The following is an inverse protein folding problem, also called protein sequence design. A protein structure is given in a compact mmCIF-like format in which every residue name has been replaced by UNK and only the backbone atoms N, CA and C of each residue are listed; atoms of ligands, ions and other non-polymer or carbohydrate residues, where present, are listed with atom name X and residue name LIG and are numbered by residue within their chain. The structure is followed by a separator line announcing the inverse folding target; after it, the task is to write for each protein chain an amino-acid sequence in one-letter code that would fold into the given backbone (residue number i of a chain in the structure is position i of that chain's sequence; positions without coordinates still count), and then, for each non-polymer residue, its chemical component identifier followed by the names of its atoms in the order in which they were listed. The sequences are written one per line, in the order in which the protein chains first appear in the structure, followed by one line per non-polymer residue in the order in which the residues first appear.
data_IF_902444650178
#
_entry.id   IF_902444650178
#
_cell.length_a   1.000
_cell.length_b   1.000
_cell.length_c   1.000
_cell.angle_alpha   90.00
_cell.angle_beta   90.00
_cell.angle_gamma   90.00
#
_symmetry.space_group_name_H-M   'P 1'
#
loop_
_entity.id
_entity.type
_entity.pdbx_description
1 polymer ?
#
# COMPACT_ATOMS: atom_id res chain seq x y z
N UNK A 1 -5.53 -35.61 38.28
CA UNK A 1 -6.04 -34.52 36.67
C UNK A 1 -4.43 -33.20 37.78
N UNK A 2 -3.33 -33.13 37.04
CA UNK A 2 -3.30 -32.12 36.23
C UNK A 2 -1.89 -31.61 35.64
N UNK A 3 -0.91 -32.47 36.02
CA UNK A 3 0.34 -32.44 35.29
C UNK A 3 0.71 -32.28 33.46
N UNK A 4 -0.66 -32.87 32.90
CA UNK A 4 -0.02 -32.34 31.46
C UNK A 4 -1.12 -31.49 30.47
N UNK A 5 -1.77 -31.20 31.57
CA UNK A 5 -2.92 -29.64 30.85
C UNK A 5 -1.30 -28.26 31.04
N UNK A 6 -0.30 -28.65 31.58
CA UNK A 6 0.64 -27.61 32.27
C UNK A 6 1.49 -27.41 31.11
N UNK A 7 1.85 -28.63 30.77
CA UNK A 7 3.08 -28.96 29.67
C UNK A 7 2.69 -28.26 28.06
N UNK A 8 1.25 -28.74 28.15
CA UNK A 8 0.66 -28.00 26.87
C UNK A 8 0.66 -26.77 26.38
N UNK A 9 -0.25 -26.07 28.11
CA UNK A 9 0.09 -24.87 27.80
C UNK A 9 1.50 -24.13 27.56
N UNK A 10 2.50 -24.58 27.93
CA UNK A 10 4.36 -23.85 27.79
C UNK A 10 4.42 -23.96 26.30
N UNK A 11 3.70 -24.88 25.53
CA UNK A 11 3.53 -24.96 24.07
C UNK A 11 3.22 -24.23 23.19
N UNK A 12 2.15 -23.71 23.54
CA UNK A 12 1.33 -22.62 22.97
C UNK A 12 1.75 -21.28 23.34
N UNK A 13 2.42 -21.04 24.49
CA UNK A 13 2.32 -19.60 24.83
C UNK A 13 4.15 -19.07 23.71
N UNK A 14 4.81 -19.95 23.58
CA UNK A 14 6.09 -19.43 22.85
C UNK A 14 5.77 -19.16 21.43
N UNK A 15 4.41 -20.03 20.81
CA UNK A 15 4.06 -20.06 19.22
C UNK A 15 3.34 -19.63 19.01
N UNK A 16 2.62 -18.87 20.06
CA UNK A 16 1.65 -17.45 20.09
C UNK A 16 2.79 -16.04 19.89
N UNK A 17 3.49 -16.40 20.40
CA UNK A 17 4.65 -15.00 20.61
C UNK A 17 5.31 -14.90 19.31
N UNK A 18 5.89 -16.12 18.47
CA UNK A 18 6.39 -15.85 17.53
C UNK A 18 5.38 -15.41 16.61
N UNK A 19 4.17 -16.17 16.43
CA UNK A 19 3.08 -15.43 14.66
C UNK A 19 2.99 -14.03 15.54
N UNK A 20 2.90 -13.42 16.83
CA UNK A 20 2.63 -11.86 16.83
C UNK A 20 3.60 -11.02 16.57
N UNK A 21 5.16 -11.58 16.16
CA UNK A 21 6.27 -10.87 16.09
C UNK A 21 6.03 -10.81 14.31
N UNK A 22 4.94 -11.98 13.58
CA UNK A 22 5.19 -12.14 12.06
C UNK A 22 4.53 -11.10 11.64
N UNK A 23 3.30 -10.43 12.21
CA UNK A 23 2.41 -9.04 11.91
C UNK A 23 2.45 -7.61 11.81
N UNK A 24 3.87 -7.54 12.76
CA UNK A 24 3.95 -6.02 13.13
C UNK A 24 4.29 -5.36 12.35
N UNK A 25 3.71 -4.83 10.81
CA UNK A 25 4.95 -4.10 10.10
C UNK A 25 4.12 -3.03 9.17
N UNK A 26 2.79 -3.69 9.05
CA UNK A 26 2.01 -2.77 7.89
C UNK A 26 1.02 -1.68 8.20
N UNK A 27 0.97 -1.16 9.20
CA UNK A 27 -0.33 -0.08 9.82
C UNK A 27 0.36 1.30 10.13
N UNK A 28 1.64 2.14 10.15
CA UNK A 28 2.37 3.11 10.28
C UNK A 28 2.16 4.14 9.21
N UNK A 29 1.82 3.47 7.58
CA UNK A 29 2.28 4.05 6.41
C UNK A 29 0.77 4.71 6.65
N UNK A 30 -0.56 4.02 6.70
CA UNK A 30 -1.77 5.01 6.84
C UNK A 30 -2.61 5.93 7.53
N UNK A 31 -1.95 6.48 8.59
CA UNK A 31 -2.86 7.67 9.22
C UNK A 31 -1.58 9.08 8.81
N UNK A 32 -0.68 8.33 8.07
CA UNK A 32 0.29 9.98 7.34
C UNK A 32 -0.61 10.60 6.07
N UNK A 33 -0.99 9.82 5.39
CA UNK A 33 -1.79 10.17 4.43
C UNK A 33 -3.29 10.69 4.33
N UNK A 34 -3.66 10.08 5.65
CA UNK A 34 -5.03 11.28 6.38
C UNK A 34 -5.22 12.74 6.59
N UNK A 35 -3.85 12.92 6.98
CA UNK A 35 -3.24 14.37 7.68
C UNK A 35 -3.07 15.29 6.00
N UNK A 36 -2.88 14.13 4.90
CA UNK A 36 -2.77 15.47 3.84
C UNK A 36 -4.26 16.26 3.44
N UNK A 37 -3.72 17.14 3.20
CA UNK A 37 -5.13 18.28 3.12
C UNK A 37 -5.82 18.22 1.53
N UNK A 38 -5.17 18.37 0.54
CA UNK A 38 -5.06 17.97 -0.53
C UNK A 38 -5.70 16.82 -0.74
N UNK A 39 -6.61 16.35 -1.84
CA UNK A 39 -7.69 15.15 -1.65
C UNK A 39 -6.53 14.21 -2.63
N UNK A 40 -6.63 14.91 -4.06
CA UNK A 40 -5.46 14.34 -4.97
C UNK A 40 -4.31 13.56 -4.77
N UNK A 41 -3.79 14.40 -3.80
CA UNK A 41 -2.35 13.84 -2.59
C UNK A 41 -2.78 12.77 -1.85
N UNK A 42 -3.38 13.05 -1.13
CA UNK A 42 -4.27 12.25 -0.25
C UNK A 42 -4.63 10.92 -0.59
N UNK A 43 -5.41 10.61 -1.64
CA UNK A 43 -5.97 9.68 -2.74
C UNK A 43 -4.55 8.96 -3.36
N UNK A 44 -3.54 9.35 -4.19
CA UNK A 44 -2.59 9.11 -4.36
C UNK A 44 -1.78 8.22 -3.13
N UNK A 45 -1.58 9.32 -2.06
CA UNK A 45 -0.95 8.15 -0.83
C UNK A 45 -1.42 6.89 -0.18
N UNK A 46 -2.99 6.79 -0.27
CA UNK A 46 -3.29 6.10 0.08
C UNK A 46 -3.33 4.61 -1.24
N UNK A 47 -3.48 5.09 -2.31
CA UNK A 47 -3.35 3.94 -3.41
C UNK A 47 -1.89 3.50 -2.96
N UNK A 48 -1.42 3.89 -2.74
CA UNK A 48 0.54 3.05 -2.93
C UNK A 48 0.54 2.49 -1.25
N UNK A 49 0.19 2.72 -0.21
CA UNK A 49 0.12 2.26 1.12
C UNK A 49 -1.12 0.72 1.26
N UNK A 50 -1.94 1.07 0.30
CA UNK A 50 -2.85 0.30 0.39
C UNK A 50 -2.48 -0.84 -0.66
N UNK A 51 -2.13 -0.45 -1.77
CA UNK A 51 -2.26 -1.13 -2.95
C UNK A 51 -2.93 -1.39 -3.61
N UNK A 52 -4.13 -0.52 -3.48
CA UNK A 52 -5.42 -0.50 -3.88
C UNK A 52 -5.37 0.77 -5.32
N UNK A 53 -5.90 0.16 -6.26
CA UNK A 53 -6.15 1.16 -7.26
C UNK A 53 -7.35 1.90 -7.74
N UNK A 54 -8.50 1.78 -6.43
CA UNK A 54 -9.41 1.94 -6.32
C UNK A 54 -9.02 3.85 -6.07
N UNK A 55 -8.02 3.58 -5.13
CA UNK A 55 -8.22 5.01 -4.56
C UNK A 55 -7.56 5.98 -5.77
N UNK A 56 -6.77 5.63 -6.77
CA UNK A 56 -6.48 6.26 -7.91
C UNK A 56 -7.59 6.63 -8.68
N UNK A 57 -8.74 6.13 -8.92
CA UNK A 57 -9.83 6.83 -9.50
C UNK A 57 -10.31 8.06 -8.40
N UNK A 58 -10.24 8.51 -7.26
CA UNK A 58 -10.51 9.26 -6.37
C UNK A 58 -9.78 10.63 -6.89
N UNK A 59 -8.56 10.43 -7.57
CA UNK A 59 -7.74 11.64 -8.15
C UNK A 59 -8.27 12.05 -9.07
N UNK A 60 -8.63 13.29 -9.30
CA UNK A 60 -8.93 14.04 -10.34
C UNK A 60 -8.41 14.62 -11.47
N UNK A 61 -7.13 14.88 -10.95
CA UNK A 61 -6.27 15.30 -12.06
C UNK A 61 -6.12 14.26 -12.79
N UNK A 62 -6.03 14.00 -14.11
CA UNK A 62 -5.94 13.17 -15.39
C UNK A 62 -5.03 12.32 -15.30
N UNK A 63 -3.66 12.84 -15.39
CA UNK A 63 -1.87 13.07 -15.50
C UNK A 63 -2.14 11.89 -14.23
N UNK A 64 -1.84 12.63 -13.08
CA UNK A 64 -1.70 12.30 -11.60
C UNK A 64 -2.48 10.51 -11.65
N UNK A 65 -3.49 10.74 -11.73
CA UNK A 65 -4.50 9.19 -12.22
C UNK A 65 -3.95 8.32 -12.71
N UNK A 66 -3.29 8.34 -14.34
CA UNK A 66 -2.94 7.80 -14.96
C UNK A 66 -1.21 7.69 -14.39
N UNK A 67 -0.84 7.92 -13.89
CA UNK A 67 0.83 7.42 -13.20
C UNK A 67 0.26 6.26 -12.04
N UNK A 68 -0.55 7.37 -11.43
CA UNK A 68 -0.88 6.38 -10.13
C UNK A 68 -1.51 4.83 -10.73
N UNK A 69 -1.87 4.71 -11.41
CA UNK A 69 -2.91 3.93 -12.06
C UNK A 69 -1.76 2.73 -12.68
N UNK A 70 -0.49 3.09 -13.25
CA UNK A 70 0.35 2.67 -13.99
C UNK A 70 1.06 1.97 -13.05
N UNK A 71 1.63 2.83 -11.93
CA UNK A 71 2.51 2.33 -10.73
C UNK A 71 1.90 1.10 -10.09
N UNK A 72 0.25 1.44 -9.70
CA UNK A 72 -0.02 -0.01 -8.95
C UNK A 72 -0.27 -1.22 -9.66
N UNK A 73 -1.12 -0.78 -10.99
CA UNK A 73 -0.82 -1.81 -11.86
C UNK A 73 0.35 -2.62 -12.69
N UNK A 74 1.60 -1.94 -12.60
CA UNK A 74 2.24 -2.30 -13.37
C UNK A 74 2.29 -2.10 -15.00
N UNK A 75 1.64 -1.35 -15.46
CA UNK A 75 0.79 -0.97 -16.37
C UNK A 75 1.75 0.24 -17.16
N UNK A 76 2.71 0.18 -17.99
CA UNK A 76 3.66 1.09 -19.17
C UNK A 76 1.79 1.87 -19.88
N UNK A 77 1.67 1.20 -20.78
CA UNK A 77 0.93 1.37 -21.47
C UNK A 77 -0.14 2.90 -20.97
N UNK A 78 -0.39 2.60 -19.53
CA UNK A 78 -0.97 4.15 -18.84
C UNK A 78 0.04 5.29 -18.77
N UNK A 79 1.29 5.09 -18.89
CA UNK A 79 2.24 6.21 -19.07
C UNK A 79 1.89 6.51 -20.16
N UNK A 80 1.63 6.21 -21.15
CA UNK A 80 1.37 6.87 -22.35
C UNK A 80 0.17 7.32 -22.53
N UNK A 81 -0.82 7.33 -21.91
CA UNK A 81 -1.92 8.56 -21.11
C UNK A 81 -1.62 10.07 -21.02
N UNK A 82 -0.47 10.33 -20.30
CA UNK A 82 -0.39 11.02 -19.66
C UNK A 82 0.62 12.09 -20.43
N UNK A 83 -0.75 13.16 -20.07
CA UNK A 83 -0.01 14.10 -21.60
C UNK A 83 1.18 15.21 -21.16
N UNK A 84 1.73 15.77 -19.81
CA UNK A 84 2.76 16.03 -19.61
C UNK A 84 4.12 15.21 -19.81
N UNK A 85 4.81 15.58 -20.41
CA UNK A 85 5.95 15.22 -21.52
C UNK A 85 6.97 14.34 -19.96
N UNK A 86 7.07 15.22 -19.04
CA UNK A 86 8.08 15.28 -18.05
C UNK A 86 7.49 13.96 -17.19
N UNK A 87 5.66 14.13 -16.62
CA UNK A 87 5.12 13.31 -16.18
C UNK A 87 5.11 12.01 -16.16
N UNK A 88 4.82 12.25 -17.85
CA UNK A 88 5.06 10.73 -18.41
C UNK A 88 6.39 10.13 -18.62
N UNK A 89 7.58 10.77 -18.58
CA UNK A 89 9.41 10.11 -18.46
C UNK A 89 9.54 9.83 -17.50
N UNK A 90 8.94 10.35 -16.31
CA UNK A 90 8.85 10.11 -14.65
C UNK A 90 7.98 8.74 -14.53
N UNK A 91 6.55 8.39 -15.66
CA UNK A 91 6.39 7.57 -15.06
C UNK A 91 6.76 5.59 -15.84
N UNK A 92 7.51 5.98 -16.92
CA UNK A 92 7.84 5.09 -17.78
C UNK A 92 9.17 4.91 -16.98
N UNK A 93 9.91 5.96 -16.38
CA UNK A 93 10.84 5.38 -15.48
C UNK A 93 10.88 4.55 -14.45
N UNK A 94 9.61 4.84 -14.18
CA UNK A 94 9.39 3.98 -12.34
C UNK A 94 8.63 2.94 -12.88
N UNK A 95 7.63 2.77 -13.68
CA UNK A 95 7.33 1.29 -13.99
C UNK A 95 8.13 0.46 -15.02
N UNK A 96 8.08 -0.64 -14.12
CA UNK A 96 8.80 -1.66 -14.89
C UNK A 96 8.18 -2.38 -16.57
#
# INVERSE_FOLDING_TARGET
MTISNIARSYLLVPLCMIAVAWMGEAMAGTSECYAIKDADKRAYCLAQVKGDHGYCYRVKEVDKRNQCLAEIKGSRDRCYAIKDQDSRKACLARVP
#
